data_IF_707174637582
#
_entry.id   IF_707174637582
#
_cell.length_a   1.000
_cell.length_b   1.000
_cell.length_c   1.000
_cell.angle_alpha   90.00
_cell.angle_beta   90.00
_cell.angle_gamma   90.00
#
_symmetry.space_group_name_H-M   'P 1'
#
loop_
_entity.id
_entity.type
_entity.pdbx_description
1 polymer ?
#
# COMPACT_ATOMS: atom_id res chain seq x y z
N UNK A 1 -21.56 67.31 20.45
CA UNK A 1 -21.66 66.90 19.51
C UNK A 1 -20.91 64.88 18.45
N UNK A 2 -21.10 64.27 18.09
CA UNK A 2 -20.55 63.23 17.84
C UNK A 2 -19.30 62.07 18.39
N UNK A 3 -20.04 61.02 18.77
CA UNK A 3 -19.74 59.68 19.11
C UNK A 3 -17.99 58.96 18.71
N UNK A 4 -17.65 58.22 19.00
CA UNK A 4 -17.25 56.85 18.47
C UNK A 4 -17.61 55.94 18.55
N UNK A 5 -18.67 55.66 17.60
CA UNK A 5 -19.24 54.44 17.34
C UNK A 5 -18.40 53.51 16.16
N UNK A 6 -17.48 52.33 17.32
CA UNK A 6 -16.49 51.23 16.27
C UNK A 6 -16.28 50.48 17.03
N UNK A 7 -16.78 48.84 17.05
CA UNK A 7 -17.44 47.87 16.34
C UNK A 7 -17.33 46.84 18.07
N UNK A 8 -18.77 47.05 17.94
CA UNK A 8 -19.01 45.70 18.67
C UNK A 8 -19.51 44.30 17.83
N UNK A 9 -20.02 44.50 16.10
CA UNK A 9 -20.27 44.19 15.45
C UNK A 9 -19.46 42.63 15.09
N UNK A 10 -17.64 43.10 14.90
CA UNK A 10 -16.89 42.50 14.28
C UNK A 10 -16.46 41.92 15.80
N UNK A 11 -16.94 41.52 16.90
CA UNK A 11 -16.14 41.14 18.20
C UNK A 11 -17.30 39.75 18.03
N UNK A 12 -18.98 40.00 17.75
CA UNK A 12 -19.97 39.04 18.26
C UNK A 12 -19.87 37.93 17.03
N UNK A 13 -19.98 38.10 15.50
CA UNK A 13 -19.46 37.60 14.38
C UNK A 13 -18.22 36.64 15.01
N UNK A 14 -17.25 37.06 15.15
CA UNK A 14 -16.09 36.15 15.60
C UNK A 14 -16.14 34.81 16.42
N UNK A 15 -17.05 35.75 17.49
CA UNK A 15 -17.91 34.86 18.45
C UNK A 15 -18.98 33.62 17.96
N UNK A 16 -19.48 33.99 17.19
CA UNK A 16 -20.52 33.23 16.59
C UNK A 16 -20.11 32.24 15.81
N UNK A 17 -19.28 32.75 15.00
CA UNK A 17 -18.45 31.35 13.83
C UNK A 17 -17.47 30.80 14.91
N UNK A 18 -16.81 30.69 15.99
CA UNK A 18 -15.90 29.90 16.71
C UNK A 18 -16.97 29.01 17.48
N UNK A 19 -18.80 29.86 17.86
CA UNK A 19 -19.51 28.61 18.34
C UNK A 19 -19.81 28.03 17.09
N UNK A 20 -20.45 28.61 16.15
CA UNK A 20 -20.96 27.41 15.20
C UNK A 20 -19.63 26.60 15.13
N UNK A 21 -18.24 26.08 14.77
CA UNK A 21 -17.18 25.52 14.23
C UNK A 21 -17.16 24.59 15.76
N UNK A 22 -17.19 24.94 16.93
CA UNK A 22 -17.42 24.20 17.84
C UNK A 22 -18.39 23.17 17.92
N UNK A 23 -19.67 23.38 17.40
CA UNK A 23 -21.09 22.66 17.64
C UNK A 23 -20.83 21.59 16.21
N UNK A 24 -20.00 22.30 15.55
CA UNK A 24 -19.74 20.76 13.69
C UNK A 24 -18.98 20.23 14.92
N UNK A 25 -17.75 20.02 14.92
CA UNK A 25 -16.85 19.18 15.43
C UNK A 25 -17.63 18.37 16.66
N UNK A 26 -18.68 18.81 17.49
CA UNK A 26 -19.36 17.73 18.66
C UNK A 26 -20.48 16.64 18.12
N UNK A 27 -20.35 16.88 16.85
CA UNK A 27 -21.86 16.19 15.61
C UNK A 27 -20.94 15.10 15.31
N UNK A 28 -19.42 15.31 14.56
CA UNK A 28 -18.71 14.66 13.92
C UNK A 28 -17.67 13.61 14.86
N UNK A 29 -17.87 14.06 15.71
CA UNK A 29 -17.35 13.40 17.52
C UNK A 29 -17.63 11.92 17.40
N UNK A 30 -17.74 10.70 16.75
CA UNK A 30 -17.24 9.40 17.09
C UNK A 30 -16.68 8.45 15.88
N UNK A 31 -15.59 8.33 15.50
CA UNK A 31 -14.33 7.89 15.03
C UNK A 31 -13.60 9.05 13.75
N UNK A 32 -12.78 9.97 14.49
CA UNK A 32 -11.73 10.40 13.56
C UNK A 32 -10.53 11.01 14.88
N UNK A 33 -9.73 10.02 15.34
CA UNK A 33 -8.82 10.33 16.11
C UNK A 33 -7.35 10.80 15.50
N UNK A 34 -7.21 11.49 14.24
CA UNK A 34 -6.24 11.59 13.36
C UNK A 34 -6.07 13.16 13.05
N UNK A 35 -5.24 14.04 13.04
CA UNK A 35 -4.92 15.16 12.54
C UNK A 35 -5.62 16.29 13.75
N UNK A 36 -5.23 16.55 14.98
CA UNK A 36 -4.85 17.77 15.55
C UNK A 36 -3.87 18.65 15.58
N UNK A 37 -2.83 17.15 15.14
CA UNK A 37 -1.10 17.80 14.94
C UNK A 37 -1.15 18.89 13.26
N UNK A 38 -2.05 18.37 12.57
CA UNK A 38 -1.52 19.53 11.23
C UNK A 38 -2.61 20.54 11.07
N UNK A 39 -3.80 20.56 12.11
CA UNK A 39 -4.45 22.16 12.24
C UNK A 39 -3.76 22.52 12.99
N UNK A 40 -2.81 22.61 14.28
CA UNK A 40 -1.78 23.62 14.55
C UNK A 40 -0.97 23.98 13.62
N UNK A 41 0.18 23.73 12.67
CA UNK A 41 0.74 23.91 11.68
C UNK A 41 -0.15 24.80 10.73
N UNK A 42 -1.23 24.42 10.01
CA UNK A 42 -2.26 25.22 9.34
C UNK A 42 -2.82 26.36 10.22
N UNK A 43 -3.17 26.06 11.72
CA UNK A 43 -3.81 27.74 12.04
C UNK A 43 -2.59 28.47 12.58
N UNK A 44 -1.11 28.02 12.76
CA UNK A 44 -0.23 28.55 12.39
C UNK A 44 0.39 30.07 11.10
N UNK A 45 0.15 28.96 10.24
CA UNK A 45 0.54 29.78 9.03
C UNK A 45 -0.67 30.70 8.51
N UNK A 46 -1.75 30.10 8.91
CA UNK A 46 -2.87 30.75 8.61
C UNK A 46 -2.94 32.15 10.05
N UNK A 47 -2.67 32.46 10.88
CA UNK A 47 -2.23 33.32 12.64
C UNK A 47 -1.12 34.70 11.83
N UNK A 48 -0.07 33.59 10.92
CA UNK A 48 0.66 34.56 10.50
C UNK A 48 2.21 34.99 11.54
N UNK A 49 1.85 34.05 12.26
CA UNK A 49 2.87 33.84 13.68
C UNK A 49 4.01 32.68 13.67
N UNK A 50 5.11 32.88 13.08
CA UNK A 50 6.09 31.91 13.26
C UNK A 50 6.94 32.27 11.55
N UNK A 51 8.11 33.10 12.00
CA UNK A 51 9.30 33.06 10.81
C UNK A 51 8.84 33.06 9.48
N UNK A 52 9.00 34.09 9.16
CA UNK A 52 9.48 34.74 7.59
C UNK A 52 8.51 33.56 6.01
N UNK A 53 8.31 34.72 4.94
CA UNK A 53 7.70 34.35 4.23
C UNK A 53 7.40 32.93 3.35
N UNK A 54 7.26 31.57 3.71
CA UNK A 54 7.67 30.72 3.01
C UNK A 54 7.59 30.78 1.50
N UNK A 55 8.79 31.16 1.06
CA UNK A 55 9.34 31.23 -0.27
C UNK A 55 8.80 29.98 -0.83
N UNK A 56 7.50 30.48 -2.19
CA UNK A 56 7.37 29.72 -2.92
C UNK A 56 8.08 28.71 -3.93
N UNK A 57 9.39 28.89 -3.52
CA UNK A 57 10.43 28.24 -4.43
C UNK A 57 10.97 26.59 -4.25
N UNK A 58 10.66 26.15 -5.61
CA UNK A 58 11.01 25.14 -5.45
C UNK A 58 12.86 24.73 -5.45
N UNK A 59 12.97 24.38 -4.34
CA UNK A 59 14.39 24.15 -3.79
C UNK A 59 15.74 23.37 -4.33
N UNK A 60 14.92 22.03 -5.11
CA UNK A 60 15.45 21.13 -5.88
C UNK A 60 15.25 20.46 -6.63
N UNK A 61 15.69 20.27 -8.15
CA UNK A 61 15.52 20.26 -9.13
C UNK A 61 16.46 18.50 -9.63
N UNK A 62 16.01 17.90 -9.65
CA UNK A 62 16.48 16.25 -10.05
C UNK A 62 17.29 15.95 -11.14
N UNK A 63 18.65 15.65 -10.71
CA UNK A 63 19.39 15.61 -11.93
C UNK A 63 18.44 13.75 -12.72
N UNK A 64 18.10 14.01 -13.68
CA UNK A 64 17.47 13.10 -14.70
C UNK A 64 18.63 12.14 -15.13
N UNK A 65 19.94 12.48 -15.64
CA UNK A 65 20.72 11.83 -16.28
C UNK A 65 21.32 10.41 -14.86
N UNK A 66 20.83 10.69 -13.94
CA UNK A 66 20.81 10.03 -12.39
C UNK A 66 19.88 8.93 -12.30
N UNK A 67 19.33 8.96 -12.66
CA UNK A 67 18.29 8.22 -12.40
C UNK A 67 18.46 6.62 -12.97
N UNK A 68 18.07 6.00 -11.91
CA UNK A 68 17.93 4.19 -12.17
C UNK A 68 16.56 3.78 -12.07
N UNK A 69 16.28 2.70 -12.76
CA UNK A 69 14.76 1.89 -12.35
C UNK A 69 15.37 0.96 -12.79
N UNK A 70 14.42 -0.69 -12.21
CA UNK A 70 15.26 -1.69 -11.97
C UNK A 70 14.79 -2.63 -13.25
N UNK A 71 15.89 -3.23 -13.92
CA UNK A 71 15.56 -4.26 -14.55
C UNK A 71 14.43 -5.46 -14.06
N UNK A 72 14.06 -6.24 -14.95
CA UNK A 72 12.71 -7.35 -15.27
C UNK A 72 13.70 -8.26 -15.32
N UNK A 73 13.73 -9.48 -14.40
CA UNK A 73 14.66 -10.61 -14.34
C UNK A 73 13.30 -11.17 -15.15
N UNK A 74 14.09 -12.11 -15.89
CA UNK A 74 13.38 -13.16 -16.73
C UNK A 74 13.36 -14.81 -16.29
N UNK A 75 13.65 -14.85 -14.70
CA UNK A 75 12.89 -16.45 -14.28
C UNK A 75 12.17 -15.91 -13.01
N UNK A 76 11.46 -16.90 -13.21
CA UNK A 76 10.08 -16.87 -12.50
C UNK A 76 10.69 -16.79 -10.65
N UNK A 77 9.82 -16.10 -9.95
CA UNK A 77 9.65 -16.64 -8.46
C UNK A 77 8.65 -17.76 -7.66
N UNK A 78 7.74 -18.25 -8.60
CA UNK A 78 6.69 -18.78 -8.03
C UNK A 78 7.48 -20.53 -7.96
N UNK A 79 7.23 -20.77 -6.90
CA UNK A 79 8.01 -21.68 -6.57
C UNK A 79 6.58 -23.16 -6.59
N UNK A 80 5.97 -23.69 -7.64
CA UNK A 80 5.40 -24.72 -7.51
C UNK A 80 5.37 -26.03 -7.69
N UNK A 81 5.16 -26.63 -6.25
CA UNK A 81 5.40 -28.57 -5.79
C UNK A 81 4.59 -28.83 -7.07
N UNK A 82 5.34 -29.88 -7.58
CA UNK A 82 4.50 -30.85 -8.41
C UNK A 82 2.95 -31.68 -8.16
N UNK A 83 2.02 -31.07 -8.27
CA UNK A 83 0.63 -32.11 -7.83
C UNK A 83 0.93 -33.61 -7.52
N UNK A 84 0.97 -33.77 -6.39
CA UNK A 84 1.00 -35.55 -5.93
C UNK A 84 0.57 -36.31 -7.01
N UNK A 85 1.15 -37.12 -7.80
CA UNK A 85 0.20 -38.80 -8.47
C UNK A 85 -0.14 -40.68 -8.15
N UNK A 86 0.41 -40.57 -6.70
CA UNK A 86 0.00 -41.80 -6.17
C UNK A 86 -1.20 -41.38 -5.54
N UNK A 87 -2.42 -41.40 -6.02
CA UNK A 87 -3.58 -41.73 -6.05
C UNK A 87 -4.21 -42.40 -4.51
N UNK A 88 -5.55 -42.28 -4.17
CA UNK A 88 -5.76 -43.32 -3.66
C UNK A 88 -7.59 -43.14 -3.53
N UNK A 89 -8.44 -44.26 -2.76
CA UNK A 89 -9.72 -43.79 -2.94
C UNK A 89 -9.95 -43.71 -0.97
N UNK A 90 -9.02 -44.13 -0.25
CA UNK A 90 -9.17 -43.62 1.38
C UNK A 90 -8.96 -42.35 1.48
N UNK A 91 -10.18 -41.62 2.45
CA UNK A 91 -10.46 -40.55 2.43
C UNK A 91 -9.86 -40.03 3.65
N UNK A 92 -8.36 -39.93 4.13
CA UNK A 92 -7.70 -39.03 5.52
C UNK A 92 -8.44 -37.83 5.47
N UNK A 93 -8.82 -37.62 7.24
CA UNK A 93 -9.34 -36.67 7.47
C UNK A 93 -8.23 -35.57 7.45
N UNK A 94 -8.16 -34.30 7.49
CA UNK A 94 -7.98 -33.08 7.34
C UNK A 94 -8.26 -32.17 8.51
N UNK A 95 -7.37 -30.42 8.83
CA UNK A 95 -8.20 -29.81 9.66
C UNK A 95 -7.50 -28.50 9.09
N UNK A 96 -7.90 -27.40 8.96
CA UNK A 96 -7.41 -25.94 8.25
C UNK A 96 -7.49 -24.75 8.95
N UNK A 97 -6.86 -23.77 8.94
CA UNK A 97 -6.90 -22.54 9.57
C UNK A 97 -6.61 -22.04 8.34
N UNK A 98 -7.51 -20.60 8.42
CA UNK A 98 -6.95 -19.66 7.49
C UNK A 98 -6.77 -18.09 7.68
N UNK A 99 -5.79 -17.49 7.27
CA UNK A 99 -5.87 -16.13 7.89
C UNK A 99 -5.47 -15.08 6.71
N UNK A 100 -6.12 -13.99 6.41
CA UNK A 100 -5.91 -13.54 5.64
C UNK A 100 -6.18 -11.24 5.57
N UNK A 101 -5.43 -10.84 4.53
CA UNK A 101 -5.78 -9.36 4.67
C UNK A 101 -6.25 -8.89 2.91
N UNK A 102 -7.24 -8.17 3.25
CA UNK A 102 -7.83 -7.34 2.40
C UNK A 102 -7.57 -5.89 2.02
N UNK A 103 -7.70 -5.68 0.64
CA UNK A 103 -7.80 -4.03 0.44
C UNK A 103 -9.78 -3.78 0.26
N UNK A 104 -9.89 -2.70 0.67
CA UNK A 104 -11.04 -2.43 0.34
C UNK A 104 -12.41 -2.94 -0.47
N UNK A 105 -12.73 -2.45 -0.44
CA UNK A 105 -14.19 -3.32 -1.45
C UNK A 105 -15.05 -1.98 -1.65
N UNK A 106 -15.28 -2.33 -3.62
CA UNK A 106 -15.70 -0.81 -3.41
C UNK A 106 -16.89 -1.75 -4.63
N UNK A 107 -18.14 -1.15 -4.92
CA UNK A 107 -19.13 -1.98 -5.50
C UNK A 107 -18.47 -1.83 -7.14
N UNK A 108 -18.75 -3.03 -7.96
CA UNK A 108 -18.20 -3.16 -9.29
C UNK A 108 -16.53 -2.94 -9.10
N UNK A 109 -15.65 -3.03 -8.04
CA UNK A 109 -14.53 -3.14 -8.54
C UNK A 109 -13.46 -4.43 -8.32
N UNK A 110 -12.20 -4.02 -8.01
CA UNK A 110 -11.44 -5.56 -8.11
C UNK A 110 -11.20 -5.06 -5.66
N UNK A 111 -11.37 -6.00 -5.30
CA UNK A 111 -10.76 -6.75 -3.93
C UNK A 111 -9.41 -7.51 -4.48
N UNK A 112 -8.73 -7.13 -3.15
CA UNK A 112 -7.39 -8.19 -2.96
C UNK A 112 -7.14 -9.02 -2.33
N UNK A 113 -7.06 -10.18 -2.31
CA UNK A 113 -6.81 -10.97 -1.27
C UNK A 113 -5.37 -11.59 -0.78
N UNK A 114 -4.82 -11.73 0.14
CA UNK A 114 -3.48 -12.20 0.83
C UNK A 114 -4.42 -13.53 1.47
N UNK A 115 -4.04 -14.42 1.06
CA UNK A 115 -4.61 -15.51 2.21
C UNK A 115 -3.48 -16.58 2.43
N UNK A 116 -3.06 -16.90 3.75
CA UNK A 116 -2.89 -17.76 4.15
C UNK A 116 -3.53 -18.67 4.19
N UNK A 117 -2.87 -20.16 4.54
CA UNK A 117 -3.43 -21.04 5.06
C UNK A 117 -2.58 -22.33 6.18
N UNK A 118 -3.10 -22.79 7.38
CA UNK A 118 -2.09 -23.71 8.12
C UNK A 118 -2.82 -24.70 8.01
N UNK A 119 -1.90 -25.59 8.13
CA UNK A 119 -1.98 -27.00 8.38
C UNK A 119 -2.32 -27.61 10.19
N UNK A 120 -3.32 -27.59 10.40
CA UNK A 120 -3.49 -27.91 12.32
C UNK A 120 -3.80 -29.68 12.51
N UNK A 121 -3.75 -29.61 11.04
CA UNK A 121 -3.69 -31.44 11.09
C UNK A 121 -2.87 -32.31 11.25
N UNK A 122 -2.96 -33.45 11.23
CA UNK A 122 -1.88 -34.70 10.88
C UNK A 122 -1.08 -34.91 9.88
N UNK A 123 -1.73 -34.98 9.18
CA UNK A 123 -1.26 -35.67 7.47
C UNK A 123 -0.90 -34.25 6.78
N UNK A 124 0.47 -34.48 5.82
CA UNK A 124 0.72 -33.75 4.96
C UNK A 124 -0.45 -32.92 4.30
N UNK A 125 -0.80 -31.86 3.32
CA UNK A 125 -1.84 -31.16 2.41
C UNK A 125 -1.10 -30.33 1.50
N UNK A 126 -1.62 -31.10 0.72
CA UNK A 126 -1.08 -30.08 -0.95
C UNK A 126 -2.26 -29.30 -1.55
N UNK A 127 -2.57 -27.73 -1.76
CA UNK A 127 -3.00 -27.32 -2.15
C UNK A 127 -2.67 -27.16 -3.72
N UNK A 128 -3.52 -27.36 -4.34
CA UNK A 128 -3.42 -27.74 -6.01
C UNK A 128 -3.65 -25.84 -6.24
N UNK A 129 -4.78 -25.14 -5.95
CA UNK A 129 -5.41 -23.99 -6.03
C UNK A 129 -6.47 -23.69 -4.66
N UNK A 130 -5.94 -22.14 -5.16
CA UNK A 130 -6.78 -20.94 -3.58
C UNK A 130 -7.64 -20.42 -5.26
N UNK A 131 -8.73 -19.91 -4.11
CA UNK A 131 -9.94 -19.15 -4.53
C UNK A 131 -10.87 -18.03 -3.61
N UNK A 132 -11.38 -17.25 -4.37
CA UNK A 132 -12.46 -16.69 -3.59
C UNK A 132 -14.06 -16.86 -3.93
N UNK A 133 -14.73 -17.15 -3.32
CA UNK A 133 -16.35 -17.24 -3.96
C UNK A 133 -16.88 -15.86 -3.74
N UNK A 134 -17.84 -15.24 -4.14
CA UNK A 134 -18.29 -13.53 -3.66
C UNK A 134 -19.61 -14.17 -4.00
N UNK A 135 -20.29 -13.74 -3.37
CA UNK A 135 -22.07 -14.67 -3.18
C UNK A 135 -22.56 -13.24 -3.17
N UNK A 136 -23.40 -12.48 -4.59
CA UNK A 136 -24.29 -11.53 -4.12
C UNK A 136 -25.45 -11.90 -4.82
N UNK A 137 -26.07 -11.71 -5.76
CA UNK A 137 -26.95 -12.02 -6.72
C UNK A 137 -26.88 -13.52 -7.54
N UNK A 138 -25.74 -13.25 -7.96
CA UNK A 138 -24.85 -14.18 -8.41
C UNK A 138 -23.77 -15.04 -7.54
N UNK A 139 -23.55 -16.27 -7.54
CA UNK A 139 -22.32 -16.82 -7.00
C UNK A 139 -20.56 -16.69 -8.19
N UNK A 140 -20.45 -16.32 -7.83
CA UNK A 140 -18.87 -16.35 -8.85
C UNK A 140 -17.71 -16.61 -7.98
N UNK A 141 -16.62 -17.17 -8.39
CA UNK A 141 -15.40 -17.86 -7.93
C UNK A 141 -14.50 -17.52 -9.12
N UNK A 142 -13.29 -16.50 -7.86
CA UNK A 142 -11.61 -16.20 -8.56
C UNK A 142 -10.77 -17.27 -8.26
N UNK A 143 -10.09 -18.00 -8.71
CA UNK A 143 -8.90 -18.72 -8.52
C UNK A 143 -8.00 -18.72 -9.37
N UNK A 144 -6.48 -19.02 -8.30
CA UNK A 144 -5.05 -19.04 -9.03
C UNK A 144 -4.77 -20.53 -8.31
N UNK A 145 -3.52 -20.83 -9.50
CA UNK A 145 -2.63 -22.24 -9.11
C UNK A 145 -1.98 -21.59 -8.03
N UNK A 146 -1.57 -22.62 -7.00
CA UNK A 146 -0.32 -22.52 -6.36
C UNK A 146 0.81 -22.89 -5.77
N UNK A 147 -0.07 -24.73 -5.90
CA UNK A 147 1.29 -25.71 -5.98
C UNK A 147 1.81 -26.10 -4.37
N UNK A 148 0.97 -25.52 -3.29
CA UNK A 148 1.47 -25.38 -1.98
C UNK A 148 1.50 -26.34 -1.30
N UNK A 149 2.84 -27.29 -1.05
CA UNK A 149 2.24 -28.66 0.29
C UNK A 149 2.97 -27.75 1.76
N UNK A 150 1.76 -28.32 2.29
CA UNK A 150 2.16 -27.48 3.87
C UNK A 150 2.09 -28.96 4.78
N UNK A 151 3.42 -29.04 5.23
CA UNK A 151 3.48 -30.16 6.49
C UNK A 151 2.33 -29.93 7.55
N UNK A 152 2.36 -30.76 8.41
CA UNK A 152 1.79 -30.44 9.94
C UNK A 152 2.42 -29.67 10.48
N UNK A 153 1.79 -28.82 11.16
CA UNK A 153 1.89 -27.35 12.01
C UNK A 153 2.62 -26.22 11.25
N UNK A 154 2.45 -26.22 9.71
CA UNK A 154 3.17 -25.35 8.92
C UNK A 154 1.92 -24.48 8.51
N UNK A 155 2.20 -23.65 8.42
CA UNK A 155 1.26 -22.00 8.09
C UNK A 155 2.26 -21.59 6.43
N UNK A 156 1.37 -21.45 5.59
CA UNK A 156 2.10 -20.56 4.12
C UNK A 156 0.83 -19.66 3.37
N UNK A 157 1.45 -18.64 2.88
CA UNK A 157 0.94 -17.88 2.05
C UNK A 157 0.68 -18.49 1.20
N UNK A 158 -0.70 -18.32 0.42
CA UNK A 158 -0.45 -19.22 -1.15
C UNK A 158 -0.38 -18.12 -2.20
N UNK A 159 -0.61 -16.40 -1.92
CA UNK A 159 -0.92 -15.90 -2.93
C UNK A 159 -1.21 -14.76 -2.27
N UNK A 160 -1.64 -13.60 -3.69
CA UNK A 160 -2.90 -12.00 -3.46
C UNK A 160 -3.06 -12.63 -4.80
N UNK A 161 -4.51 -12.60 -4.74
CA UNK A 161 -5.99 -12.58 -5.79
C UNK A 161 -6.87 -11.52 -5.52
N UNK A 162 -6.72 -11.18 -7.13
CA UNK A 162 -7.91 -10.05 -7.72
C UNK A 162 -8.97 -10.16 -7.71
N UNK A 163 -10.12 -9.94 -7.16
CA UNK A 163 -11.22 -10.57 -6.85
C UNK A 163 -12.56 -9.39 -7.43
N UNK A 164 -13.28 -9.44 -8.39
CA UNK A 164 -14.16 -8.72 -9.01
C UNK A 164 -15.18 -8.51 -8.05
N UNK A 165 -15.74 -7.81 -7.46
CA UNK A 165 -16.71 -7.58 -6.17
C UNK A 165 -17.87 -6.94 -6.55
N UNK A 166 -19.25 -7.55 -6.82
CA UNK A 166 -20.72 -7.10 -7.39
C UNK A 166 -20.84 -5.07 -7.11
N UNK A 167 -21.73 -5.32 -7.70
CA UNK A 167 -22.18 -3.60 -7.56
C UNK A 167 -23.56 -3.29 -6.65
N UNK A 168 -23.48 -4.28 -5.87
CA UNK A 168 -24.73 -4.43 -4.63
C UNK A 168 -24.01 -3.97 -3.50
N UNK A 169 -24.89 -3.50 -2.77
CA UNK A 169 -24.79 -3.09 -1.64
C UNK A 169 -23.43 -3.72 -0.51
N UNK A 170 -23.43 -5.51 -0.46
CA UNK A 170 -23.38 -5.90 0.28
C UNK A 170 -22.71 -7.44 -0.62
N UNK A 171 -22.03 -8.58 0.09
CA UNK A 171 -21.57 -9.32 -0.82
C UNK A 171 -21.17 -10.19 0.56
N UNK A 172 -21.11 -11.60 0.37
CA UNK A 172 -20.99 -12.35 1.00
C UNK A 172 -19.79 -13.17 0.81
N UNK A 173 -18.25 -13.31 1.54
CA UNK A 173 -17.14 -13.79 0.52
C UNK A 173 -16.76 -14.91 1.71
N UNK A 174 -16.26 -16.10 0.86
CA UNK A 174 -15.14 -17.15 1.37
C UNK A 174 -14.29 -17.84 0.62
N UNK A 175 -13.03 -18.13 1.28
CA UNK A 175 -12.25 -18.97 0.53
C UNK A 175 -12.84 -20.59 0.08
N UNK A 176 -11.93 -20.83 -0.69
CA UNK A 176 -12.30 -22.05 -1.31
C UNK A 176 -10.75 -22.79 -1.92
N UNK A 177 -10.90 -23.71 -1.49
CA UNK A 177 -9.76 -24.32 -2.02
C UNK A 177 -9.46 -25.94 -2.34
N UNK A 178 -8.75 -26.46 -3.27
CA UNK A 178 -8.98 -27.17 -4.46
C UNK A 178 -7.53 -28.06 -3.57
N UNK A 179 -8.14 -29.41 -3.01
CA UNK A 179 -6.99 -29.86 -1.81
C UNK A 179 -7.06 -31.12 -2.41
N UNK A 180 -5.42 -31.64 -1.54
CA UNK A 180 -5.11 -33.10 -1.78
C UNK A 180 -4.75 -33.16 0.23
N UNK A 181 -5.45 -34.64 0.50
CA UNK A 181 -4.89 -34.76 1.56
C UNK A 181 -4.00 -36.05 1.97
N UNK A 182 -2.76 -36.27 2.20
CA UNK A 182 -2.24 -37.70 2.46
C UNK A 182 -2.26 -38.59 3.39
N UNK A 183 -2.30 -39.90 3.19
CA UNK A 183 -2.47 -40.96 4.09
C UNK A 183 -1.21 -41.45 4.71
N UNK A 184 -0.86 -42.23 5.85
CA UNK A 184 0.28 -42.27 6.15
C UNK A 184 1.29 -43.31 4.95
N UNK A 185 0.84 -43.68 4.91
CA UNK A 185 1.33 -44.73 3.42
C UNK A 185 1.91 -43.70 2.26
N UNK A 186 1.72 -42.39 2.25
CA UNK A 186 2.12 -41.40 0.98
C UNK A 186 1.12 -41.27 0.08
N UNK A 187 0.10 -41.80 0.09
CA UNK A 187 -0.91 -41.84 -1.32
C UNK A 187 -1.93 -40.75 -1.03
N UNK A 188 -2.48 -40.14 -2.08
CA UNK A 188 -3.13 -38.82 -1.90
C UNK A 188 -4.39 -39.11 -2.52
N UNK A 189 -5.56 -38.38 -1.48
CA UNK A 189 -7.00 -38.25 -1.70
C UNK A 189 -7.18 -36.67 -1.90
N UNK A 190 -7.86 -36.61 -3.41
CA UNK A 190 -8.23 -35.26 -4.00
C UNK A 190 -9.47 -35.04 -3.63
N UNK A 191 -10.14 -34.12 -2.72
CA UNK A 191 -11.20 -33.54 -2.08
C UNK A 191 -12.04 -32.60 -3.16
N UNK A 192 -13.39 -32.82 -3.26
CA UNK A 192 -13.82 -31.57 -3.63
C UNK A 192 -13.24 -29.75 -3.51
N UNK A 193 -13.84 -29.58 -3.74
CA UNK A 193 -13.79 -28.04 -3.68
C UNK A 193 -14.27 -27.64 -2.40
N UNK A 194 -12.95 -27.38 -1.42
CA UNK A 194 -13.36 -27.32 0.24
C UNK A 194 -13.93 -25.95 0.45
N UNK A 195 -15.17 -25.32 0.47
CA UNK A 195 -15.41 -23.52 0.83
C UNK A 195 -15.00 -23.91 2.32
N UNK A 196 -14.64 -22.59 3.10
CA UNK A 196 -13.91 -22.24 4.15
C UNK A 196 -15.22 -21.34 4.60
N UNK A 197 -15.41 -21.25 5.84
CA UNK A 197 -16.04 -20.75 6.70
C UNK A 197 -16.07 -18.61 6.25
N UNK A 198 -17.07 -18.13 5.85
CA UNK A 198 -16.83 -17.10 5.15
C UNK A 198 -17.86 -15.30 6.02
N UNK A 199 -17.30 -14.75 5.57
CA UNK A 199 -17.64 -13.66 6.07
C UNK A 199 -19.15 -12.56 4.81
N UNK A 200 -19.51 -11.21 5.40
CA UNK A 200 -20.34 -10.66 4.83
C UNK A 200 -19.91 -9.23 5.12
N UNK A 201 -20.05 -8.41 4.15
CA UNK A 201 -19.18 -7.47 4.29
C UNK A 201 -20.12 -6.18 3.31
N UNK A 202 -19.83 -4.92 3.29
CA UNK A 202 -20.44 -3.84 3.47
C UNK A 202 -19.35 -3.49 1.84
N UNK A 203 -20.00 -3.05 0.81
CA UNK A 203 -19.19 -2.62 -0.54
C UNK A 203 -19.83 -1.22 -0.17
N UNK A 204 -18.36 -0.23 -0.81
CA UNK A 204 -18.39 1.18 0.03
C UNK A 204 -18.49 1.55 -1.94
N UNK A 205 -19.54 2.66 -2.46
CA UNK A 205 -19.78 3.22 -3.32
C UNK A 205 -18.06 3.40 -4.33
N UNK A 206 -18.10 3.44 -5.30
CA UNK A 206 -16.36 3.99 -5.73
C UNK A 206 -16.61 5.93 -5.54
N UNK A 207 -14.96 6.16 -5.87
CA UNK A 207 -15.06 7.62 -5.52
C UNK A 207 -15.04 8.42 -6.83
N UNK A 208 -15.53 9.80 -6.88
CA UNK A 208 -15.54 10.54 -7.77
C UNK A 208 -13.68 10.84 -7.57
N UNK A 209 -13.52 11.28 -9.29
CA UNK A 209 -12.15 11.05 -9.17
C UNK A 209 -11.82 12.84 -8.99
N UNK A 210 -10.67 13.39 -7.90
CA UNK A 210 -10.53 14.62 -7.98
C UNK A 210 -8.68 14.74 -8.66
N UNK A 211 -8.60 15.80 -8.54
CA UNK A 211 -7.04 16.69 -8.99
C UNK A 211 -6.23 17.11 -8.24
N UNK A 212 -5.66 16.60 -7.21
CA UNK A 212 -4.57 17.63 -6.10
C UNK A 212 -3.98 18.36 -6.88
N UNK A 213 -3.66 19.59 -6.08
CA UNK A 213 -2.65 20.04 -6.32
C UNK A 213 -1.07 19.70 -6.57
N UNK A 214 -0.28 19.17 -7.00
CA UNK A 214 1.33 19.34 -6.76
C UNK A 214 1.72 20.20 -5.99
N UNK A 215 3.07 20.14 -5.14
CA UNK A 215 4.25 20.99 -4.82
C UNK A 215 5.39 20.08 -4.97
N UNK A 216 6.13 20.48 -5.59
CA UNK A 216 7.69 19.52 -5.60
C UNK A 216 8.60 20.39 -4.54
N UNK A 217 9.27 19.25 -4.05
CA UNK A 217 10.60 19.84 -2.95
C UNK A 217 9.87 20.92 -2.30
N UNK A 218 9.35 21.47 -1.93
CA UNK A 218 9.27 22.49 -0.87
C UNK A 218 10.19 22.48 0.28
N UNK A 219 11.23 23.74 0.86
CA UNK A 219 12.33 23.74 1.35
C UNK A 219 12.19 22.73 2.82
N UNK A 220 11.20 23.04 3.39
CA UNK A 220 11.18 22.26 4.87
C UNK A 220 11.25 20.96 4.75
N UNK A 221 10.18 19.94 3.94
CA UNK A 221 9.58 18.84 3.94
C UNK A 221 10.90 18.35 3.25
N UNK A 222 11.29 19.04 2.53
CA UNK A 222 13.20 18.69 1.40
C UNK A 222 13.85 18.29 2.08
N UNK A 223 14.63 19.39 2.96
CA UNK A 223 15.79 19.06 4.32
C UNK A 223 14.95 18.04 4.97
N UNK A 224 14.17 17.89 5.78
CA UNK A 224 13.11 16.83 6.55
C UNK A 224 13.83 15.44 6.27
N UNK A 225 13.00 15.43 5.39
CA UNK A 225 13.20 13.72 4.75
C UNK A 225 14.56 13.30 4.34
N UNK A 226 15.32 14.33 3.29
CA UNK A 226 16.84 14.06 2.94
C UNK A 226 18.18 13.53 4.16
N UNK A 227 17.47 14.37 5.30
CA UNK A 227 18.15 13.96 6.41
C UNK A 227 17.94 12.87 7.36
N UNK A 228 16.58 12.47 7.03
CA UNK A 228 16.20 10.57 7.26
C UNK A 228 15.92 9.82 6.87
N UNK A 229 16.17 10.05 5.29
CA UNK A 229 16.37 8.95 3.97
C UNK A 229 18.31 8.74 4.61
N UNK A 230 18.37 7.51 4.59
CA UNK A 230 20.01 6.60 5.00
C UNK A 230 20.31 5.91 4.54
N UNK A 231 20.49 5.75 3.14
CA UNK A 231 20.85 4.90 2.07
C UNK A 231 22.65 4.07 2.40
N UNK A 232 23.06 5.02 3.30
CA UNK A 232 24.55 4.48 3.46
C UNK A 232 24.95 4.69 4.37
N UNK A 233 23.86 4.06 5.37
CA UNK A 233 24.12 3.64 7.09
C UNK A 233 24.14 2.17 7.13
N UNK A 234 24.83 2.19 7.61
CA UNK A 234 25.23 0.52 7.29
C UNK A 234 24.38 -0.34 7.98
N UNK A 235 23.17 -0.62 8.76
CA UNK A 235 22.39 -1.23 9.03
C UNK A 235 21.12 -1.33 8.51
N UNK A 236 21.24 -0.23 7.98
CA UNK A 236 20.22 0.21 6.68
C UNK A 236 20.54 -0.66 5.41
N UNK A 237 21.70 -0.22 5.17
CA UNK A 237 22.49 -0.73 3.95
C UNK A 237 22.28 -2.02 3.90
N UNK A 238 22.82 -2.73 5.20
CA UNK A 238 23.58 -3.81 5.07
C UNK A 238 21.83 -4.90 5.15
N UNK A 239 20.61 -4.66 5.93
CA UNK A 239 19.23 -4.94 5.91
C UNK A 239 18.84 -5.28 4.46
N UNK A 240 18.97 -4.04 3.86
CA UNK A 240 18.75 -3.84 2.42
C UNK A 240 19.64 -5.12 1.25
N UNK A 241 21.14 -4.97 1.86
CA UNK A 241 21.65 -6.01 0.82
C UNK A 241 21.08 -7.38 1.24
N UNK A 242 20.70 -7.66 2.29
CA UNK A 242 20.35 -9.04 2.73
C UNK A 242 19.20 -8.95 2.31
N UNK A 243 18.42 -8.72 2.53
CA UNK A 243 16.86 -8.91 1.62
C UNK A 243 17.26 -8.90 0.19
N UNK A 244 17.80 -8.09 -0.53
CA UNK A 244 17.65 -8.08 -2.23
C UNK A 244 18.57 -9.19 -2.71
N UNK A 245 19.61 -10.10 -1.92
CA UNK A 245 20.27 -11.18 -2.25
C UNK A 245 19.76 -12.15 -2.84
N UNK A 246 18.43 -12.36 -2.26
CA UNK A 246 17.22 -13.47 -2.48
C UNK A 246 17.28 -13.08 -3.47
N UNK A 247 17.51 -12.20 -4.61
CA UNK A 247 16.70 -11.87 -6.01
C UNK A 247 18.33 -11.51 -6.51
N UNK A 248 18.56 -12.59 -7.63
CA UNK A 248 20.65 -11.84 -8.12
C UNK A 248 20.59 -11.23 -9.29
N UNK A 249 21.03 -10.81 -9.20
CA UNK A 249 21.68 -10.06 -10.37
C UNK A 249 21.92 -8.07 -9.90
N UNK A 250 21.82 -7.19 -10.67
CA UNK A 250 21.94 -5.64 -10.46
C UNK A 250 20.34 -5.60 -10.26
N UNK A 251 20.44 -3.83 -9.69
CA UNK A 251 18.93 -3.45 -9.05
C UNK A 251 17.43 -4.01 -10.46
N UNK A 252 17.02 -4.71 -9.67
CA UNK A 252 15.75 -5.35 -10.15
C UNK A 252 14.17 -5.28 -9.37
N UNK A 253 13.30 -5.37 -10.36
CA UNK A 253 11.96 -5.41 -9.91
C UNK A 253 11.30 -6.11 -8.60
N UNK A 254 11.98 -7.69 -8.57
CA UNK A 254 12.13 -8.02 -7.08
C UNK A 254 12.54 -8.01 -6.02
N UNK A 255 13.77 -7.16 -6.17
CA UNK A 255 14.39 -6.93 -5.43
C UNK A 255 13.68 -5.47 -4.79
N UNK A 256 12.61 -4.34 -5.41
CA UNK A 256 11.62 -3.95 -4.84
C UNK A 256 10.63 -4.80 -4.58
N UNK A 257 10.08 -5.33 -4.71
CA UNK A 257 8.81 -5.98 -4.23
C UNK A 257 9.79 -7.04 -2.97
N UNK A 258 10.65 -7.36 -2.71
CA UNK A 258 11.11 -8.19 -1.42
C UNK A 258 11.31 -7.29 -0.40
N UNK A 259 11.95 -5.93 -0.75
CA UNK A 259 12.32 -4.88 0.16
C UNK A 259 10.90 -4.31 0.67
N UNK A 260 9.61 -3.59 -0.37
CA UNK A 260 8.43 -3.63 0.03
C UNK A 260 7.77 -4.52 1.14
N UNK A 261 7.93 -5.90 0.87
CA UNK A 261 7.36 -7.05 1.90
C UNK A 261 8.33 -6.74 3.07
N UNK A 262 9.46 -6.67 3.03
CA UNK A 262 10.02 -6.61 4.29
C UNK A 262 9.66 -5.86 5.19
N UNK A 263 9.53 -4.32 5.14
CA UNK A 263 9.06 -3.71 5.66
C UNK A 263 6.90 -3.30 5.71
N UNK A 264 6.74 -4.44 5.50
CA UNK A 264 5.43 -4.15 5.56
C UNK A 264 4.96 -5.79 6.47
N UNK A 265 5.74 -6.70 6.21
CA UNK A 265 5.97 -7.64 7.02
C UNK A 265 6.92 -7.34 8.41
N UNK A 266 7.07 -6.99 8.53
CA UNK A 266 8.35 -6.49 9.87
C UNK A 266 8.18 -5.49 10.22
N UNK A 267 7.66 -4.54 10.11
CA UNK A 267 7.60 -3.17 10.67
C UNK A 267 6.33 -2.59 11.18
N UNK A 268 5.65 -2.63 12.37
CA UNK A 268 4.71 -2.87 12.71
C UNK A 268 3.47 -0.87 13.01
N UNK A 269 2.77 -0.46 12.58
CA UNK A 269 2.52 0.66 12.58
C UNK A 269 2.20 1.27 14.08
N UNK A 270 3.02 2.18 14.54
CA UNK A 270 2.78 2.74 15.44
C UNK A 270 1.91 4.06 15.84
N UNK A 271 0.67 4.52 15.55
CA UNK A 271 1.23 6.21 16.19
C UNK A 271 1.75 6.71 16.62
N UNK A 272 1.85 7.77 16.46
CA UNK A 272 3.08 9.58 16.62
C UNK A 272 2.35 9.68 18.44
N UNK A 273 3.15 10.14 19.51
CA UNK A 273 2.62 10.90 20.47
C UNK A 273 1.75 11.55 20.73
N UNK A 274 0.88 11.76 21.35
CA UNK A 274 -0.65 12.57 21.24
C UNK A 274 -0.10 14.05 20.99
N UNK A 275 -0.23 14.79 19.94
CA UNK A 275 0.27 16.11 19.69
C UNK A 275 0.98 16.68 18.92
N UNK A 276 2.34 15.39 18.55
CA UNK A 276 3.78 15.70 18.15
C UNK A 276 3.49 14.73 16.87
N UNK A 277 4.67 15.15 15.84
CA UNK A 277 4.43 14.54 14.59
C UNK A 277 6.35 14.18 14.31
N UNK A 278 6.71 13.56 14.85
CA UNK A 278 8.04 12.62 15.06
C UNK A 278 8.36 11.57 14.03
N UNK A 279 9.16 12.23 13.11
CA UNK A 279 9.76 11.74 11.98
C UNK A 279 10.90 11.02 12.14
N UNK A 280 11.28 9.60 12.25
CA UNK A 280 12.16 9.12 12.54
C UNK A 280 13.28 9.06 11.50
N UNK A 281 14.43 8.93 11.62
CA UNK A 281 15.89 8.46 11.00
C UNK A 281 15.33 6.69 10.31
N UNK A 282 15.64 6.86 9.23
CA UNK A 282 15.54 5.13 8.53
C UNK A 282 15.93 4.03 9.49
N UNK A 283 17.46 4.36 9.83
CA UNK A 283 17.67 3.73 11.07
C UNK A 283 16.95 3.27 12.57
N UNK A 284 15.93 4.41 12.84
CA UNK A 284 15.47 3.80 14.08
C UNK A 284 14.65 3.26 13.82
N UNK A 285 13.73 3.48 13.36
CA UNK A 285 12.60 2.66 12.63
C UNK A 285 13.37 1.26 12.51
N UNK A 286 14.30 1.02 11.61
CA UNK A 286 14.70 -0.20 11.07
C UNK A 286 14.74 -1.23 12.12
N UNK A 287 16.04 -0.18 13.49
CA UNK A 287 16.04 -1.02 14.25
C UNK A 287 14.82 -1.48 16.00
N UNK A 288 14.26 -0.42 15.38
CA UNK A 288 12.71 -0.56 16.83
C UNK A 288 11.69 -2.03 16.03
N UNK A 289 11.45 -1.73 14.36
CA UNK A 289 10.31 -2.43 14.08
C UNK A 289 9.22 -1.96 14.02
N UNK A 290 9.38 -0.42 14.18
CA UNK A 290 7.50 -0.04 14.25
C UNK A 290 7.91 1.57 13.78
N UNK A 291 6.90 1.87 13.54
CA UNK A 291 6.88 3.77 12.68
C UNK A 291 5.64 3.88 12.13
N UNK A 292 4.73 5.25 12.13
CA UNK A 292 3.90 5.45 11.29
C UNK A 292 4.06 5.60 9.53
N UNK A 293 3.44 6.35 9.24
CA UNK A 293 3.44 6.31 7.70
C UNK A 293 4.73 6.91 6.58
N UNK A 294 4.79 8.02 7.70
CA UNK A 294 6.12 9.07 6.94
C UNK A 294 7.35 7.78 7.58
N UNK A 295 7.62 6.85 8.70
CA UNK A 295 8.69 6.59 8.82
C UNK A 295 8.76 5.30 7.84
N UNK A 296 7.40 4.56 7.69
CA UNK A 296 7.59 3.52 6.97
C UNK A 296 8.09 3.88 5.61
N UNK A 297 7.89 5.02 5.35
CA UNK A 297 8.10 5.58 3.56
C UNK A 297 9.66 6.21 3.62
N UNK A 298 10.69 6.72 4.54
CA UNK A 298 11.51 6.68 4.83
C UNK A 298 12.50 5.90 5.10
N UNK A 299 11.56 4.91 5.63
CA UNK A 299 12.87 3.46 5.78
C UNK A 299 13.04 2.68 4.46
N UNK A 300 11.69 2.42 3.73
CA UNK A 300 11.49 2.12 2.86
C UNK A 300 12.65 2.63 1.04
N UNK A 301 12.27 3.95 1.85
CA UNK A 301 13.04 5.09 0.37
C UNK A 301 14.91 4.68 1.08
N UNK A 302 14.99 4.79 1.91
CA UNK A 302 16.40 4.58 2.35
C UNK A 302 16.93 3.45 1.76
N UNK A 303 15.86 1.97 1.77
CA UNK A 303 16.62 1.31 1.88
C UNK A 303 16.20 0.44 0.34
N UNK A 304 15.62 1.29 -0.82
CA UNK A 304 15.88 1.55 -2.02
C UNK A 304 16.66 2.01 -3.10
N UNK A 305 17.32 3.46 -2.00
CA UNK A 305 18.32 4.15 -2.53
C UNK A 305 19.62 3.17 -2.35
N UNK A 306 19.73 2.49 -1.17
CA UNK A 306 20.53 1.65 -0.49
C UNK A 306 21.23 0.58 -1.91
N UNK A 307 19.87 0.17 -2.55
CA UNK A 307 20.34 -0.91 -3.70
C UNK A 307 20.47 -0.45 -4.82
N UNK A 308 20.59 0.88 -5.15
CA UNK A 308 20.56 1.42 -6.25
C UNK A 308 18.80 2.29 -7.20
N UNK A 309 18.26 2.14 -6.54
CA UNK A 309 16.44 2.61 -6.81
C UNK A 309 16.78 3.92 -6.60
N UNK A 310 16.35 4.55 -7.37
CA UNK A 310 15.93 6.24 -7.67
C UNK A 310 14.37 6.21 -7.08
N UNK A 311 13.90 6.91 -5.58
CA UNK A 311 13.05 7.29 -4.82
C UNK A 311 12.78 8.87 -4.85
N UNK A 312 11.03 8.68 -4.43
CA UNK A 312 10.39 9.86 -3.41
C UNK A 312 9.20 9.77 -2.93
N UNK A 313 9.34 10.45 -1.98
CA UNK A 313 8.22 10.58 -1.01
C UNK A 313 6.94 11.45 -1.07
N UNK A 314 5.94 10.89 -1.03
CA UNK A 314 4.79 12.00 -1.49
C UNK A 314 3.94 11.74 0.34
N UNK A 315 3.70 13.28 0.33
CA UNK A 315 3.13 13.28 1.49
C UNK A 315 1.97 14.15 0.67
N UNK A 316 0.86 13.27 1.55
CA UNK A 316 -1.16 13.93 1.30
C UNK A 316 -1.02 14.80 2.59
N UNK A 317 -2.42 15.25 2.81
CA UNK A 317 -3.13 16.21 3.46
C UNK A 317 -2.75 14.99 4.83
N UNK A 318 -2.96 13.71 5.01
CA UNK A 318 -3.12 13.36 6.19
C UNK A 318 -2.74 11.69 6.35
N UNK A 319 -1.49 11.64 5.02
CA UNK A 319 -0.66 9.80 4.68
C UNK A 319 0.61 10.78 4.17
N UNK A 320 1.67 9.51 4.38
CA UNK A 320 3.05 9.41 3.34
C UNK A 320 3.23 8.05 2.40
N UNK A 321 3.62 8.10 1.84
CA UNK A 321 4.05 7.16 1.09
C UNK A 321 5.09 7.17 0.29
N UNK A 322 6.17 5.57 0.15
CA UNK A 322 7.37 6.28 -0.78
C UNK A 322 6.73 5.87 -2.65
N UNK A 323 7.88 6.63 -3.42
CA UNK A 323 7.39 5.67 -4.51
C UNK A 323 9.32 5.83 -5.13
N UNK A 324 9.10 4.85 -6.10
CA UNK A 324 10.08 4.44 -7.18
C UNK A 324 10.08 4.57 -8.44
N UNK A 325 11.48 5.08 -9.10
CA UNK A 325 11.26 5.42 -10.59
C UNK A 325 11.16 3.96 -10.86
N UNK A 326 10.33 3.64 -12.19
CA UNK A 326 10.35 2.86 -13.25
C UNK A 326 10.85 2.95 -14.41
N UNK A 327 10.86 3.90 -14.70
CA UNK A 327 11.13 4.27 -15.99
C UNK A 327 10.60 5.61 -16.58
N UNK A 328 10.79 6.35 -18.09
CA UNK A 328 9.62 7.04 -18.57
C UNK A 328 8.76 6.25 -19.68
N UNK A 329 7.64 6.59 -19.98
CA UNK A 329 7.39 6.02 -20.72
C UNK A 329 6.32 4.62 -21.26
N UNK A 330 5.20 4.08 -21.76
CA UNK A 330 4.54 2.75 -21.72
C UNK A 330 5.51 1.46 -21.94
N UNK A 331 6.72 1.90 -22.24
CA UNK A 331 7.08 0.59 -22.76
C UNK A 331 7.86 0.11 -20.96
N UNK A 332 8.27 1.28 -20.57
CA UNK A 332 9.01 0.88 -19.46
C UNK A 332 7.93 0.51 -18.34
N UNK A 333 6.88 1.06 -17.92
CA UNK A 333 5.89 1.14 -17.46
C UNK A 333 5.32 -0.65 -17.44
N UNK A 334 4.78 -0.77 -18.41
CA UNK A 334 4.49 -2.29 -19.01
C UNK A 334 5.67 -3.63 -18.56
N UNK A 335 6.58 -3.00 -18.63
CA UNK A 335 7.89 -3.76 -18.19
C UNK A 335 7.61 -4.64 -16.64
N UNK A 336 7.45 -2.82 -15.94
CA UNK A 336 7.57 -2.94 -14.26
C UNK A 336 6.29 -3.71 -14.26
N UNK A 337 5.04 -3.55 -14.92
CA UNK A 337 3.56 -4.03 -14.21
C UNK A 337 3.75 -5.44 -14.57
N UNK A 338 4.18 -6.12 -15.95
CA UNK A 338 4.74 -7.58 -16.44
C UNK A 338 5.82 -7.89 -14.67
N UNK A 339 6.83 -7.64 -14.59
CA UNK A 339 7.61 -7.70 -13.42
C UNK A 339 6.71 -8.00 -11.96
N UNK A 340 6.01 -6.85 -11.89
CA UNK A 340 5.17 -6.80 -10.33
C UNK A 340 4.33 -8.49 -10.41
N UNK A 341 3.65 -8.82 -11.51
CA UNK A 341 2.55 -9.41 -11.59
C UNK A 341 3.05 -11.27 -11.41
N UNK A 342 4.70 -10.95 -12.42
CA UNK A 342 5.49 -12.37 -12.29
C UNK A 342 5.74 -12.63 -10.75
N UNK A 343 6.20 -11.68 -9.89
CA UNK A 343 6.13 -11.79 -8.43
C UNK A 343 5.09 -12.18 -7.30
N UNK A 344 3.69 -11.10 -7.41
CA UNK A 344 2.46 -11.27 -6.65
C UNK A 344 1.81 -11.83 -7.13
N UNK A 345 1.56 -12.62 -8.20
CA UNK A 345 0.27 -12.92 -9.41
C UNK A 345 -0.07 -11.90 -9.79
N UNK A 346 -1.65 -12.19 -10.68
CA UNK A 346 -2.02 -11.12 -11.55
C UNK A 346 -2.60 -9.99 -10.77
N UNK A 347 -1.73 -9.04 -10.33
CA UNK A 347 -2.60 -7.95 -9.73
C UNK A 347 -2.61 -6.47 -10.59
N UNK A 348 -3.72 -5.84 -10.22
CA UNK A 348 -3.50 -4.29 -10.84
C UNK A 348 -2.10 -3.53 -10.08
N UNK A 349 -1.31 -2.55 -11.04
CA UNK A 349 0.11 -1.94 -10.60
C UNK A 349 -0.34 -0.65 -11.11
N UNK A 350 -0.09 0.24 -9.46
CA UNK A 350 -0.71 1.61 -9.94
C UNK A 350 0.92 2.72 -9.50
N UNK A 351 1.11 3.63 -10.39
CA UNK A 351 1.97 4.49 -10.85
C UNK A 351 2.11 5.79 -10.58
N UNK A 352 2.18 6.72 -10.45
CA UNK A 352 2.66 8.39 -10.53
C UNK A 352 3.08 8.56 -11.69
N UNK A 353 3.12 9.59 -12.25
CA UNK A 353 3.46 10.13 -14.13
C UNK A 353 3.75 11.65 -13.81
N UNK A 354 4.75 11.91 -14.19
CA UNK A 354 5.45 13.44 -13.89
C UNK A 354 6.03 13.96 -15.23
N UNK A 355 6.54 14.90 -15.20
CA UNK A 355 7.58 15.61 -16.21
C UNK A 355 8.84 14.50 -16.47
N UNK A 356 9.30 14.03 -15.18
CA UNK A 356 10.33 13.16 -15.19
C UNK A 356 10.14 11.57 -15.66
N UNK A 357 8.88 11.08 -15.50
CA UNK A 357 8.65 9.71 -15.99
C UNK A 357 7.45 8.99 -15.03
N UNK A 358 7.55 7.95 -15.00
CA UNK A 358 6.78 6.86 -13.75
C UNK A 358 7.30 6.59 -12.82
N UNK A 359 6.18 6.57 -11.24
CA UNK A 359 6.47 6.35 -9.79
C UNK A 359 6.07 5.21 -9.51
N UNK A 360 6.55 3.83 -8.96
CA UNK A 360 5.27 2.80 -8.94
C UNK A 360 4.93 3.53 -7.37
N UNK A 361 3.97 3.35 -6.80
CA UNK A 361 3.56 3.44 -6.09
C UNK A 361 4.17 2.45 -4.61
N UNK A 362 4.70 2.85 -3.55
CA UNK A 362 4.70 2.03 -2.16
C UNK A 362 4.47 2.31 -1.19
N UNK A 363 3.24 2.17 -0.74
CA UNK A 363 2.71 1.84 0.42
C UNK A 363 2.45 0.62 1.76
N UNK A 364 3.56 0.66 2.23
CA UNK A 364 3.87 -0.78 3.36
C UNK A 364 2.62 -0.57 4.54
N UNK A 365 1.96 0.39 4.40
CA UNK A 365 1.36 0.56 6.11
C UNK A 365 -0.67 -0.04 5.41
N UNK A 366 -0.67 0.48 3.91
CA UNK A 366 -2.32 -0.07 3.72
C UNK A 366 -1.85 -0.87 2.74
N UNK A 367 -1.19 -1.06 1.51
CA UNK A 367 -1.18 -1.77 0.40
C UNK A 367 -0.83 -3.17 0.80
N UNK A 368 -1.35 -4.33 0.33
CA UNK A 368 -1.19 -5.86 -0.20
C UNK A 368 0.48 -6.22 -0.71
N UNK A 369 0.17 -5.40 -1.72
CA UNK A 369 1.71 -5.48 -2.18
C UNK A 369 2.50 -4.34 -2.73
N UNK A 370 4.07 -4.35 -3.79
CA UNK A 370 3.99 -3.15 -4.31
C UNK A 370 3.41 -2.91 -5.36
N UNK A 371 3.13 -1.56 -5.78
CA UNK A 371 2.20 -1.13 -6.64
C UNK A 371 0.64 -1.55 -6.15
N UNK A 372 0.03 -1.60 -5.06
CA UNK A 372 -0.78 -1.48 -4.40
C UNK A 372 -1.07 0.13 -4.46
N UNK A 373 -2.85 0.33 -4.08
CA UNK A 373 -3.16 1.70 -4.03
C UNK A 373 -2.52 2.06 -2.47
N UNK A 374 -2.04 3.24 -2.23
CA UNK A 374 -1.54 3.77 -0.83
C UNK A 374 -2.79 3.99 -0.24
N UNK A 375 -2.66 4.12 0.96
CA UNK A 375 -3.79 4.72 2.30
C UNK A 375 -4.36 6.15 1.61
N UNK A 376 -5.58 5.98 2.29
CA UNK A 376 -5.66 7.49 1.52
C UNK A 376 -6.34 7.44 0.20
N UNK A 377 -6.19 6.60 -0.63
CA UNK A 377 -6.63 5.98 -1.59
C UNK A 377 -7.96 5.35 -1.92
N UNK A 378 -8.88 5.97 -3.40
CA UNK A 378 -9.95 5.12 -3.50
C UNK A 378 -10.16 4.57 -4.89
N UNK A 379 -10.84 3.21 -5.32
CA UNK A 379 -11.19 3.67 -6.81
C UNK A 379 -11.83 4.12 -7.15
N UNK A 380 -12.18 4.91 -8.03
CA UNK A 380 -13.21 5.53 -8.78
C UNK A 380 -13.43 5.77 -9.93
N UNK A 381 -14.43 6.00 -10.50
CA UNK A 381 -15.39 5.78 -11.97
C UNK A 381 -14.63 6.53 -12.74
N UNK A 382 -14.69 5.56 -13.83
CA UNK A 382 -14.14 5.84 -15.44
C UNK A 382 -15.17 6.99 -15.88
N UNK A 383 -15.57 8.24 -16.28
CA UNK A 383 -16.12 8.72 -17.28
C UNK A 383 -15.84 8.15 -18.27
N UNK A 384 -16.59 7.64 -19.07
CA UNK A 384 -16.83 7.05 -20.32
C UNK A 384 -16.43 8.14 -20.81
N UNK A 385 -15.36 8.05 -21.80
CA UNK A 385 -15.10 8.90 -23.17
C UNK A 385 -14.97 7.66 -24.49
N UNK A 386 -15.88 7.21 -24.79
CA UNK A 386 -16.26 6.47 -26.08
C UNK A 386 -17.10 4.73 -25.31
N UNK A 387 -17.23 4.11 -26.49
CA UNK A 387 -17.92 2.66 -25.62
C UNK A 387 -16.92 1.84 -25.96
N UNK A 388 -17.17 0.51 -24.91
CA UNK A 388 -16.17 -0.18 -24.95
C UNK A 388 -15.16 -0.06 -24.09
N UNK A 389 -14.34 0.43 -23.00
CA UNK A 389 -13.27 0.35 -22.48
C UNK A 389 -13.53 0.81 -21.06
N UNK A 390 -13.87 0.18 -19.83
CA UNK A 390 -14.15 0.54 -18.97
C UNK A 390 -12.85 0.73 -17.83
N UNK A 391 -11.98 1.39 -18.26
CA UNK A 391 -10.41 1.87 -18.00
C UNK A 391 -10.85 1.56 -16.19
N UNK A 392 -9.55 0.87 -15.33
CA UNK A 392 -9.76 1.11 -13.96
C UNK A 392 -8.92 2.33 -13.56
N UNK A 393 -9.47 3.02 -12.54
CA UNK A 393 -8.70 4.31 -12.35
C UNK A 393 -9.01 4.36 -10.66
N UNK A 394 -8.13 4.99 -9.98
CA UNK A 394 -8.32 5.51 -8.45
C UNK A 394 -8.63 6.96 -8.58
N UNK A 395 -8.33 7.22 -7.52
CA UNK A 395 -8.52 9.09 -7.14
C UNK A 395 -7.48 9.07 -5.37
N UNK A 396 -7.13 10.03 -4.99
CA UNK A 396 -6.94 10.67 -3.55
C UNK A 396 -8.26 10.56 -3.00
N UNK A 397 -8.25 10.33 -1.62
CA UNK A 397 -9.63 10.66 -0.98
C UNK A 397 -9.25 11.88 0.46
N UNK A 398 -10.19 12.96 0.31
CA UNK A 398 -9.61 13.98 1.17
C UNK A 398 -8.61 14.57 0.85
N UNK A 399 -7.76 15.14 0.09
CA UNK A 399 -6.76 15.25 -0.31
C UNK A 399 -6.42 16.58 -1.46
N UNK A 400 -6.43 17.82 -0.77
CA UNK A 400 -6.32 18.81 -1.74
C UNK A 400 -4.60 19.04 -1.74
N UNK A 401 -3.48 18.80 -1.52
CA UNK A 401 -2.36 18.60 -1.77
C UNK A 401 -1.61 17.77 -1.90
N UNK A 402 -0.49 17.24 -2.99
CA UNK A 402 0.26 15.94 -2.86
C UNK A 402 1.49 16.83 -2.48
N UNK A 403 1.99 16.89 -1.52
CA UNK A 403 3.70 16.97 -1.63
C UNK A 403 4.92 15.99 -2.10
N UNK A 404 5.78 16.44 -2.88
CA UNK A 404 6.61 15.56 -3.51
C UNK A 404 7.90 15.62 -3.68
N UNK A 405 8.51 14.75 -2.62
CA UNK A 405 10.05 15.17 -2.20
C UNK A 405 10.87 13.61 -2.96
N UNK A 406 11.58 14.40 -4.16
CA UNK A 406 12.64 14.08 -4.36
C UNK A 406 13.77 13.61 -3.28
N UNK A 407 14.62 12.11 -3.21
CA UNK A 407 15.76 12.13 -2.89
C UNK A 407 16.93 12.47 -3.48
N UNK A 408 17.80 13.25 -3.03
CA UNK A 408 18.87 13.85 -3.28
C UNK A 408 20.56 12.73 -3.24
N UNK A 409 20.96 12.44 -4.34
CA UNK A 409 22.37 11.84 -4.14
C UNK A 409 23.33 12.15 -3.31
N UNK A 410 23.18 13.67 -2.97
CA UNK A 410 23.99 14.38 -2.17
C UNK A 410 23.43 14.60 -0.94
N UNK A 411 24.81 14.36 0.12
CA UNK A 411 24.83 14.39 1.50
C UNK A 411 23.62 16.25 1.65
N UNK A 412 22.71 16.22 1.83
CA UNK A 412 22.01 17.88 2.59
C UNK A 412 23.06 18.00 4.18
N UNK A 413 24.02 19.03 3.69
CA UNK A 413 24.66 19.58 5.06
C UNK A 413 23.99 20.37 6.05
#
# INVERSE_FOLDING_TARGET
>A
MNNPGVSGKNAALKIAVLCICLVLVTMAGFFISDSIGNFTHELRDCLGLGVGPESSEKVFTPDTASFTFPAIPSYSTTKNELTPVLRTPLQPGFSLSSSYQTSDFFQGGISYFKISIKNEGRNPIFIDRYGVSVNASENKIFSEDCGALLIPGEEQSLGIIAVQVPEEEKASISIVLWLLASTSEGKWHEYEPYLMNGFTTDLKPMSEKITPKYRYNPAYYFNKINRLVEPAEPDVRNRAAEVARSYPGAYNIYQVCALFDMVKEEVEYVSDPRGNDIWEPANVTLRIGAGDCEDQAILLSSMLEAVGGTTRVYLTDTHAFAGVYIGNGTHSTDAAVKGIRAYYGNVDVNYLTDEYGSWLMLDPTSSLYAGGLPGKTAQAKVQAIGENETYRSWTFVNTSEVKVIDISTRAIK
#
